data_IF_812022199194
#
_entry.id   IF_812022199194
#
_cell.length_a   1.000
_cell.length_b   1.000
_cell.length_c   1.000
_cell.angle_alpha   90.00
_cell.angle_beta   90.00
_cell.angle_gamma   90.00
#
_symmetry.space_group_name_H-M   'P 1'
#
loop_
_entity.id
_entity.type
_entity.pdbx_description
1 polymer ?
#
# COMPACT_ATOMS: atom_id res chain seq x y z
N UNK A 1 -9.18 -6.96 -3.25
CA UNK A 1 -8.15 -6.58 -1.64
C UNK A 1 -7.14 -6.00 -2.38
N UNK A 2 -6.67 -5.27 -1.08
CA UNK A 2 -5.54 -4.23 -0.60
C UNK A 2 -4.59 -4.57 0.52
N UNK A 3 -3.75 -5.16 0.01
CA UNK A 3 -2.58 -5.34 1.09
C UNK A 3 -1.63 -3.94 1.33
N UNK A 4 -1.51 -4.06 2.80
CA UNK A 4 -0.81 -2.97 3.43
C UNK A 4 0.97 -3.30 4.38
N UNK A 5 1.81 -2.65 4.29
CA UNK A 5 2.79 -3.17 4.38
C UNK A 5 3.30 -2.17 5.15
N UNK A 6 4.08 -2.04 6.79
CA UNK A 6 5.03 -1.13 6.87
C UNK A 6 6.71 -1.60 6.83
N UNK A 7 7.59 -0.91 6.40
CA UNK A 7 8.77 -1.38 5.42
C UNK A 7 9.84 -0.44 6.38
N UNK A 8 10.77 -1.01 6.67
CA UNK A 8 12.14 -0.42 6.95
C UNK A 8 12.72 0.18 6.13
N UNK A 9 13.10 0.11 4.34
CA UNK A 9 12.98 0.21 3.22
C UNK A 9 12.09 -0.46 2.29
N UNK A 10 12.10 0.49 1.21
CA UNK A 10 11.51 0.03 0.16
C UNK A 10 11.80 -0.13 -1.37
N UNK A 11 13.29 -0.45 -1.53
CA UNK A 11 13.88 -1.16 -2.51
C UNK A 11 13.47 -2.22 -2.77
N UNK A 12 13.10 -3.00 -2.37
CA UNK A 12 12.91 -4.52 -2.39
C UNK A 12 11.30 -4.28 -3.11
N UNK A 13 10.37 -3.87 -2.41
CA UNK A 13 9.14 -3.26 -2.78
C UNK A 13 8.76 -2.91 -4.07
N UNK A 14 10.04 -1.90 -4.58
CA UNK A 14 9.56 -1.22 -5.81
C UNK A 14 10.28 -1.70 -6.92
N UNK A 15 11.01 -2.76 -6.87
CA UNK A 15 11.85 -3.91 -7.67
C UNK A 15 10.47 -4.97 -8.07
N UNK A 16 9.88 -5.46 -6.99
CA UNK A 16 8.86 -6.90 -6.80
C UNK A 16 7.61 -6.18 -8.07
N UNK A 17 7.86 -7.39 -8.77
CA UNK A 17 6.57 -7.62 -9.78
C UNK A 17 5.17 -7.71 -9.36
N UNK A 18 4.19 -7.75 -9.63
CA UNK A 18 3.14 -7.99 -9.21
C UNK A 18 2.37 -9.68 -9.16
N UNK A 19 3.27 -10.60 -9.46
CA UNK A 19 3.04 -12.22 -9.27
C UNK A 19 3.86 -12.28 -8.45
N UNK A 20 4.58 -12.14 -8.15
CA UNK A 20 5.64 -11.87 -6.93
C UNK A 20 5.27 -11.81 -5.58
N UNK A 21 5.08 -10.32 -5.97
CA UNK A 21 3.84 -9.91 -4.35
C UNK A 21 2.42 -10.48 -3.77
N UNK A 22 2.10 -11.03 -4.98
CA UNK A 22 0.46 -11.63 -4.79
C UNK A 22 0.85 -13.15 -4.05
N UNK A 23 1.53 -13.62 -4.30
CA UNK A 23 2.00 -15.08 -3.80
C UNK A 23 3.04 -15.21 -2.59
N UNK A 24 4.01 -14.46 -2.84
CA UNK A 24 5.21 -14.58 -1.87
C UNK A 24 5.45 -13.16 -0.92
N UNK A 25 4.53 -11.98 -1.27
CA UNK A 25 5.21 -10.80 -0.50
C UNK A 25 5.54 -10.74 0.54
N UNK A 26 4.89 -11.26 1.44
CA UNK A 26 5.51 -11.15 3.23
C UNK A 26 7.09 -12.16 3.01
N UNK A 27 7.18 -13.08 2.55
CA UNK A 27 8.50 -13.28 2.28
C UNK A 27 9.51 -12.66 1.42
N UNK A 28 9.17 -11.99 0.50
CA UNK A 28 10.57 -11.32 -0.28
C UNK A 28 10.58 -9.91 0.18
N UNK A 29 9.33 -9.77 1.22
CA UNK A 29 9.95 -8.69 2.19
C UNK A 29 10.11 -8.62 2.96
N UNK A 30 10.78 -9.76 3.68
CA UNK A 30 10.70 -9.92 5.30
C UNK A 30 11.62 -9.63 5.85
N UNK A 31 13.12 -9.12 5.13
CA UNK A 31 13.99 -8.19 5.24
C UNK A 31 13.91 -7.12 5.99
N UNK A 32 12.34 -6.45 5.39
CA UNK A 32 12.45 -5.06 5.47
C UNK A 32 10.79 -4.88 6.13
N UNK A 33 10.16 -5.82 6.33
CA UNK A 33 8.83 -5.99 6.43
C UNK A 33 8.75 -6.07 8.24
N UNK A 34 7.73 -4.99 8.61
CA UNK A 34 7.32 -4.95 10.21
C UNK A 34 6.43 -5.25 10.76
N UNK A 35 5.44 -4.88 9.65
CA UNK A 35 3.86 -5.37 10.07
C UNK A 35 3.18 -5.12 8.51
N UNK A 36 2.24 -6.50 8.73
CA UNK A 36 1.62 -6.32 7.07
C UNK A 36 0.08 -6.30 7.56
N UNK A 37 -0.92 -5.63 6.84
CA UNK A 37 -2.80 -5.88 7.01
C UNK A 37 -3.13 -6.24 5.64
N UNK A 38 -4.09 -6.74 5.96
CA UNK A 38 -5.35 -7.07 4.41
C UNK A 38 -6.34 -5.87 4.61
N UNK A 39 -6.58 -5.75 3.60
CA UNK A 39 -8.35 -5.06 3.78
C UNK A 39 -8.57 -5.26 2.53
N UNK A 40 -10.21 -5.92 2.75
CA UNK A 40 -11.34 -6.10 2.00
C UNK A 40 -11.90 -5.01 1.83
N UNK A 41 -11.98 -4.32 0.77
CA UNK A 41 -13.04 -3.34 -0.17
C UNK A 41 -13.86 -3.94 -0.87
N UNK A 42 -15.04 -3.57 -0.69
CA UNK A 42 -16.59 -4.10 -1.56
C UNK A 42 -16.59 -2.83 -2.35
N UNK A 43 -17.40 -3.47 -3.40
CA UNK A 43 -17.21 -2.22 -4.87
C UNK A 43 -17.91 -1.55 -4.21
N UNK A 44 -18.16 -0.02 -4.42
CA UNK A 44 -18.56 0.97 -4.15
C UNK A 44 -18.50 1.37 -2.60
N UNK A 45 -17.97 0.80 -1.90
CA UNK A 45 -18.12 1.13 -0.77
C UNK A 45 -16.41 1.73 -0.15
N UNK A 46 -16.16 1.83 0.82
CA UNK A 46 -14.64 2.15 1.39
C UNK A 46 -14.55 1.30 2.42
N UNK A 47 -13.24 1.66 3.08
CA UNK A 47 -12.75 0.51 4.37
C UNK A 47 -11.77 2.18 4.86
N UNK A 48 -11.82 1.85 6.26
CA UNK A 48 -10.61 2.58 7.32
C UNK A 48 -9.69 1.28 7.76
N UNK A 49 -8.38 1.89 7.40
CA UNK A 49 -7.68 1.30 7.90
C UNK A 49 -6.65 2.40 9.65
N UNK A 50 -7.13 2.10 10.60
CA UNK A 50 -6.18 2.45 11.93
C UNK A 50 -5.19 1.29 12.38
N UNK A 51 -4.28 1.51 12.17
CA UNK A 51 -3.12 0.89 12.88
C UNK A 51 -1.66 1.25 13.56
N UNK A 52 -1.76 1.19 14.71
CA UNK A 52 -0.28 1.69 15.40
C UNK A 52 1.09 1.21 13.83
N UNK A 53 1.50 2.56 14.00
CA UNK A 53 3.27 2.48 13.29
C UNK A 53 4.02 2.05 13.94
N UNK A 54 4.60 1.13 13.36
CA UNK A 54 5.83 0.34 14.28
C UNK A 54 6.92 1.56 14.20
N UNK A 55 7.87 0.98 15.25
CA UNK A 55 8.95 2.00 15.46
C UNK A 55 9.83 2.71 14.46
N UNK A 56 10.23 1.40 14.03
CA UNK A 56 11.33 1.33 13.11
C UNK A 56 10.61 1.24 11.41
N UNK A 57 9.05 1.70 11.15
CA UNK A 57 8.81 1.98 9.82
C UNK A 57 9.01 3.40 9.60
N UNK A 58 9.61 3.59 8.00
CA UNK A 58 10.22 4.65 7.21
C UNK A 58 8.77 4.74 6.29
N UNK A 59 8.28 3.83 5.74
CA UNK A 59 7.33 3.65 4.33
C UNK A 59 6.53 2.41 4.50
N UNK A 60 4.81 3.51 4.14
CA UNK A 60 3.95 2.58 4.00
C UNK A 60 3.70 2.33 2.75
N UNK A 61 4.37 0.78 1.93
CA UNK A 61 3.86 0.79 1.10
C UNK A 61 2.36 -0.30 1.21
N UNK A 62 1.10 -0.22 -0.24
CA UNK A 62 0.10 -0.44 -0.08
C UNK A 62 0.12 -0.86 -1.54
N UNK A 63 -0.40 -2.05 -1.87
CA UNK A 63 -0.95 -3.09 -3.26
C UNK A 63 -2.35 -3.63 -2.90
N UNK A 64 -2.79 -2.50 -4.41
CA UNK A 64 -3.63 -3.53 -4.75
C UNK A 64 -3.56 -4.70 -5.76
N UNK A 65 -4.46 -6.16 -5.25
CA UNK A 65 -4.57 -7.04 -5.95
C UNK A 65 -5.44 -6.92 -6.50
N UNK A 66 -5.49 -6.64 -7.50
CA UNK A 66 -6.34 -6.66 -9.20
C UNK A 66 -6.67 -7.62 -9.59
N UNK A 67 -7.90 -8.46 -10.44
CA UNK A 67 -7.69 -9.60 -10.95
C UNK A 67 -7.06 -9.05 -12.62
N UNK A 68 -7.02 -7.65 -13.17
CA UNK A 68 -6.26 -7.26 -14.31
C UNK A 68 -5.54 -6.01 -13.97
N UNK A 69 -4.76 -5.79 -13.20
CA UNK A 69 -3.76 -4.93 -12.70
C UNK A 69 -3.02 -4.13 -13.90
N UNK A 70 -3.02 -2.88 -13.63
CA UNK A 70 -1.70 -1.66 -14.63
C UNK A 70 -0.47 -2.10 -14.74
N UNK A 71 -0.21 -3.61 -15.48
CA UNK A 71 1.41 -4.13 -15.37
C UNK A 71 2.01 -2.73 -16.02
N UNK A 72 1.89 -2.27 -17.18
CA UNK A 72 2.71 -0.80 -18.00
C UNK A 72 2.93 0.20 -16.88
N UNK A 73 2.00 0.94 -16.60
CA UNK A 73 2.09 1.71 -15.47
C UNK A 73 2.57 1.68 -14.01
N UNK A 74 2.59 0.37 -13.60
CA UNK A 74 2.83 -0.09 -12.53
C UNK A 74 2.02 0.60 -11.48
N UNK A 75 0.37 1.26 -11.73
CA UNK A 75 -0.11 1.83 -10.93
C UNK A 75 -0.89 1.14 -9.79
N UNK A 76 -0.55 -0.33 -9.44
CA UNK A 76 -1.55 -1.24 -8.89
C UNK A 76 -0.45 -1.12 -7.17
N UNK A 77 0.16 -0.17 -7.05
CA UNK A 77 0.95 -0.43 -5.81
C UNK A 77 1.15 0.99 -5.91
N UNK A 78 1.42 1.70 -4.35
CA UNK A 78 1.68 3.00 -4.25
C UNK A 78 2.47 2.59 -2.88
N UNK A 79 3.11 4.07 -2.55
CA UNK A 79 4.35 3.67 -1.38
C UNK A 79 4.14 5.83 -1.04
N UNK A 80 4.15 5.25 0.11
CA UNK A 80 3.93 7.18 1.06
C UNK A 80 5.11 6.91 2.09
N UNK A 81 6.07 7.92 2.20
CA UNK A 81 7.20 8.06 3.20
C UNK A 81 6.06 8.50 4.49
N UNK A 82 7.05 8.07 5.76
CA UNK A 82 6.40 8.15 7.13
C UNK A 82 6.35 9.35 7.02
N UNK A 83 7.53 10.32 6.94
CA UNK A 83 7.16 11.87 7.01
C UNK A 83 6.39 12.70 6.54
N UNK A 84 5.64 12.03 5.02
CA UNK A 84 4.20 12.65 4.88
C UNK A 84 3.12 12.24 4.84
N UNK A 85 2.86 11.64 6.14
CA UNK A 85 1.89 11.31 7.10
C UNK A 85 1.65 11.86 7.98
N UNK A 86 0.63 12.55 7.98
CA UNK A 86 -0.40 13.21 9.35
C UNK A 86 -0.59 12.37 10.13
N UNK A 87 -0.53 12.70 11.65
CA UNK A 87 -0.88 12.05 12.47
C UNK A 87 -2.93 11.67 12.73
N UNK A 88 -3.17 13.19 12.35
CA UNK A 88 -4.59 12.98 12.45
C UNK A 88 -5.10 13.30 11.43
N UNK A 89 -4.48 13.34 10.14
CA UNK A 89 -5.43 13.21 8.48
C UNK A 89 -4.98 12.21 7.70
N UNK A 90 -5.86 11.18 7.19
CA UNK A 90 -5.37 10.09 6.77
C UNK A 90 -5.80 10.50 5.56
N UNK A 91 -4.30 9.81 4.75
CA UNK A 91 -4.43 9.79 3.52
C UNK A 91 -5.55 9.06 2.56
N UNK A 92 -5.61 9.30 1.94
CA UNK A 92 -7.16 8.81 0.72
C UNK A 92 -6.58 8.11 -0.24
N UNK A 93 -6.77 6.71 -0.22
CA UNK A 93 -6.15 5.71 -1.49
C UNK A 93 -7.38 5.45 -2.05
N UNK A 94 -7.56 5.47 -3.56
CA UNK A 94 -8.81 5.05 -4.10
C UNK A 94 -8.58 3.83 -4.94
N UNK A 95 -8.71 2.83 -4.83
CA UNK A 95 -8.92 1.63 -5.72
C UNK A 95 -10.15 1.10 -6.67
N UNK A 96 -9.73 1.58 -8.15
CA UNK A 96 -10.59 1.66 -9.03
C UNK A 96 -10.07 1.42 -10.47
N UNK A 97 -11.48 0.60 -11.47
CA UNK A 97 -9.96 0.97 -12.66
C UNK A 97 -8.81 0.12 -13.10
N UNK A 98 -8.80 -1.36 -12.11
CA UNK A 98 -7.53 -1.75 -11.90
C UNK A 98 -6.35 -1.16 -11.26
N UNK A 99 -6.23 0.15 -10.80
CA UNK A 99 -5.25 0.85 -10.17
C UNK A 99 -5.52 1.35 -8.87
N UNK A 100 -4.65 2.14 -8.38
CA UNK A 100 -4.55 2.42 -6.91
C UNK A 100 -4.13 3.83 -6.84
N UNK A 101 -5.00 5.26 -6.90
CA UNK A 101 -4.55 6.33 -6.55
C UNK A 101 -4.67 6.85 -5.42
N UNK A 102 -3.84 7.80 -5.24
CA UNK A 102 -3.26 8.57 -4.03
C UNK A 102 -4.11 10.12 -4.24
N UNK A 103 -5.36 10.14 -3.47
CA UNK A 103 -5.71 11.44 -3.62
C UNK A 103 -5.10 12.70 -3.56
N UNK A 104 -4.92 13.79 -3.57
CA UNK A 104 -4.46 14.62 -3.05
C UNK A 104 -5.09 14.69 -1.89
N UNK A 105 -4.13 15.57 -0.62
CA UNK A 105 -4.44 16.26 0.57
C UNK A 105 -5.98 17.37 0.49
N UNK A 106 -6.64 17.28 0.86
CA UNK A 106 -7.92 17.72 0.73
C UNK A 106 -7.13 19.02 1.83
N UNK A 107 -7.66 20.23 1.00
CA UNK A 107 -7.29 21.85 1.44
C UNK A 107 -8.68 21.52 2.26
N UNK A 108 -8.11 22.11 3.59
CA UNK A 108 -9.24 22.65 4.45
C UNK A 108 -10.39 24.41 4.30
#
# INVERSE_FOLDING_TARGET
MVRVYQLKDRKTFDKTVYQQLLKNGDTILQADLLATRDVVIKPGGDANLDMPMKEGAQFVAVAGLFRHPDMVNNTWKQVLRREDLDPDKPRVLEAGNNHLALQPLKED
#
